data_IF_518842191098
#
_entry.id   IF_518842191098
#
_cell.length_a   1.000
_cell.length_b   1.000
_cell.length_c   1.000
_cell.angle_alpha   90.00
_cell.angle_beta   90.00
_cell.angle_gamma   90.00
#
_symmetry.space_group_name_H-M   'P 1'
#
loop_
_entity.id
_entity.type
_entity.pdbx_description
1 polymer ?
#
# COMPACT_ATOMS: atom_id res chain seq x y z
N UNK A 1 -34.07 -51.73 -10.06
CA UNK A 1 -34.22 -51.41 -8.18
C UNK A 1 -34.60 -50.21 -7.88
N UNK A 2 -35.93 -50.29 -6.77
CA UNK A 2 -36.21 -48.72 -6.43
C UNK A 2 -34.82 -48.64 -5.34
N UNK A 3 -34.48 -46.94 -5.88
CA UNK A 3 -33.34 -46.35 -5.04
C UNK A 3 -33.84 -46.11 -3.46
N UNK A 4 -32.74 -45.95 -3.12
CA UNK A 4 -32.91 -45.97 -1.39
C UNK A 4 -34.14 -44.62 -1.58
N UNK A 5 -34.82 -45.29 -0.46
CA UNK A 5 -35.99 -43.91 -0.22
C UNK A 5 -35.16 -42.95 1.26
N UNK A 6 -35.64 -41.65 0.66
CA UNK A 6 -35.32 -40.52 1.56
C UNK A 6 -35.88 -39.04 2.15
N UNK A 7 -36.36 -39.52 3.41
CA UNK A 7 -37.32 -38.76 4.06
C UNK A 7 -37.33 -37.11 3.38
N UNK A 8 -38.13 -36.75 3.18
CA UNK A 8 -38.16 -35.01 2.88
C UNK A 8 -39.39 -34.33 3.47
N UNK A 9 -38.69 -33.09 3.80
CA UNK A 9 -40.21 -32.35 4.22
C UNK A 9 -40.35 -31.32 3.41
N UNK A 10 -41.72 -31.23 3.24
CA UNK A 10 -42.37 -30.22 2.54
C UNK A 10 -42.43 -28.68 3.08
N UNK A 11 -41.51 -27.91 2.92
CA UNK A 11 -41.64 -26.71 3.71
C UNK A 11 -42.04 -25.74 2.33
N UNK A 12 -41.96 -25.89 1.13
CA UNK A 12 -42.62 -24.69 0.46
C UNK A 12 -43.90 -25.78 -0.40
N UNK A 13 -44.86 -25.01 -0.45
CA UNK A 13 -45.81 -25.84 -2.01
C UNK A 13 -45.08 -25.89 -2.87
N UNK A 14 -46.00 -26.46 -4.22
CA UNK A 14 -45.58 -26.70 -5.42
C UNK A 14 -45.31 -25.35 -6.27
N UNK A 15 -45.92 -24.23 -6.28
CA UNK A 15 -46.30 -23.42 -6.57
C UNK A 15 -45.05 -22.20 -5.81
N UNK A 16 -44.66 -22.00 -4.75
CA UNK A 16 -43.68 -21.65 -3.82
C UNK A 16 -42.21 -21.73 -4.31
N UNK A 17 -42.19 -23.34 -4.28
CA UNK A 17 -41.47 -23.48 -4.88
C UNK A 17 -40.63 -23.28 -6.59
N UNK A 18 -41.48 -23.42 -7.26
CA UNK A 18 -41.04 -22.91 -8.59
C UNK A 18 -40.68 -20.99 -8.61
N UNK A 19 -41.81 -20.57 -7.99
CA UNK A 19 -41.68 -18.93 -7.09
C UNK A 19 -40.14 -18.53 -6.52
N UNK A 20 -39.36 -19.85 -6.07
CA UNK A 20 -38.30 -19.90 -5.66
C UNK A 20 -37.24 -20.14 -6.25
N UNK A 21 -37.45 -20.79 -7.74
CA UNK A 21 -36.72 -21.28 -8.39
C UNK A 21 -36.47 -20.04 -9.35
N UNK A 22 -37.67 -19.25 -9.87
CA UNK A 22 -37.44 -18.19 -10.99
C UNK A 22 -36.95 -16.87 -10.08
N UNK A 23 -36.98 -16.64 -8.88
CA UNK A 23 -36.09 -15.85 -7.84
C UNK A 23 -34.67 -16.32 -8.11
N UNK A 24 -34.28 -17.11 -8.07
CA UNK A 24 -33.28 -17.60 -8.05
C UNK A 24 -32.32 -17.89 -9.45
N UNK A 25 -33.10 -17.62 -10.03
CA UNK A 25 -32.46 -17.67 -11.69
C UNK A 25 -32.60 -16.03 -11.83
N UNK A 26 -33.32 -15.37 -11.76
CA UNK A 26 -33.38 -13.68 -11.61
C UNK A 26 -31.88 -13.23 -10.52
N UNK A 27 -32.03 -13.91 -9.43
CA UNK A 27 -30.87 -13.12 -8.92
C UNK A 27 -29.26 -14.12 -9.61
N UNK A 28 -29.35 -14.64 -10.37
CA UNK A 28 -28.43 -15.19 -10.90
C UNK A 28 -27.41 -16.63 -9.97
N UNK A 29 -28.13 -17.09 -9.24
CA UNK A 29 -27.65 -18.12 -8.50
C UNK A 29 -27.58 -19.46 -9.02
N UNK A 30 -26.58 -20.02 -10.11
CA UNK A 30 -27.08 -21.32 -11.04
C UNK A 30 -26.98 -22.42 -9.65
N UNK A 31 -26.02 -22.36 -8.39
CA UNK A 31 -25.62 -23.50 -7.94
C UNK A 31 -27.04 -23.28 -7.03
N UNK A 32 -27.94 -22.73 -6.44
CA UNK A 32 -29.17 -22.49 -5.40
C UNK A 32 -30.14 -23.21 -6.80
N UNK A 33 -30.52 -22.67 -7.97
CA UNK A 33 -31.65 -23.10 -9.17
C UNK A 33 -31.16 -24.62 -9.10
N UNK A 34 -30.10 -25.06 -9.34
CA UNK A 34 -29.85 -26.33 -9.71
C UNK A 34 -30.34 -27.65 -8.07
N UNK A 35 -29.86 -26.62 -7.05
CA UNK A 35 -30.43 -27.37 -5.97
C UNK A 35 -31.99 -27.31 -5.69
N UNK A 36 -32.52 -26.45 -5.95
CA UNK A 36 -34.17 -26.06 -5.78
C UNK A 36 -34.67 -27.53 -7.19
N UNK A 37 -34.11 -27.12 -8.04
CA UNK A 37 -35.02 -28.48 -9.00
C UNK A 37 -34.85 -29.40 -8.90
N UNK A 38 -33.64 -30.15 -7.86
CA UNK A 38 -33.40 -31.36 -7.20
C UNK A 38 -34.85 -31.75 -6.25
N UNK A 39 -34.91 -30.61 -5.63
CA UNK A 39 -36.47 -30.81 -4.80
C UNK A 39 -37.71 -31.01 -5.43
N UNK A 40 -37.50 -30.24 -6.59
CA UNK A 40 -38.99 -30.17 -7.04
C UNK A 40 -39.04 -31.69 -7.64
N UNK A 41 -37.77 -31.84 -8.23
CA UNK A 41 -38.04 -33.75 -9.04
C UNK A 41 -38.16 -34.31 -7.39
N UNK A 42 -38.15 -34.68 -6.68
CA UNK A 42 -38.77 -35.58 -5.50
C UNK A 42 -39.96 -34.94 -4.77
N UNK A 43 -40.52 -33.48 -5.09
CA UNK A 43 -42.10 -33.63 -4.85
C UNK A 43 -43.04 -33.94 -6.16
N UNK A 44 -42.29 -34.01 -7.25
CA UNK A 44 -42.64 -34.71 -8.71
C UNK A 44 -43.07 -36.64 -8.23
N UNK A 45 -42.34 -36.99 -7.23
CA UNK A 45 -42.27 -38.38 -6.85
C UNK A 45 -40.91 -38.98 -7.83
N UNK A 46 -39.95 -38.83 -7.84
CA UNK A 46 -38.57 -38.91 -8.38
C UNK A 46 -37.98 -39.61 -7.13
N UNK A 47 -37.56 -40.64 -7.25
CA UNK A 47 -36.61 -41.50 -6.17
C UNK A 47 -35.09 -40.43 -6.35
N UNK A 48 -34.84 -40.46 -4.94
CA UNK A 48 -33.62 -39.52 -4.64
C UNK A 48 -32.37 -40.09 -5.81
N UNK A 49 -32.06 -41.42 -6.52
CA UNK A 49 -31.46 -41.26 -7.41
C UNK A 49 -31.75 -41.15 -8.82
N UNK A 50 -33.20 -41.27 -9.16
CA UNK A 50 -33.38 -40.33 -10.19
C UNK A 50 -33.67 -38.54 -10.46
N UNK A 51 -33.83 -37.63 -9.42
CA UNK A 51 -33.59 -36.35 -8.99
C UNK A 51 -31.94 -36.56 -9.14
N UNK A 52 -31.14 -36.72 -8.22
CA UNK A 52 -29.58 -36.61 -8.70
C UNK A 52 -29.27 -37.17 -10.45
N UNK A 53 -29.66 -37.97 -11.10
CA UNK A 53 -29.10 -38.13 -12.36
C UNK A 53 -29.57 -37.05 -12.82
N UNK A 54 -31.12 -36.59 -12.64
CA UNK A 54 -31.58 -35.57 -13.81
C UNK A 54 -30.88 -34.47 -13.13
N UNK A 55 -30.70 -33.82 -12.41
CA UNK A 55 -29.40 -32.53 -11.86
C UNK A 55 -28.15 -32.80 -12.29
N UNK A 56 -27.54 -34.15 -12.71
CA UNK A 56 -26.52 -34.04 -12.74
C UNK A 56 -25.50 -34.17 -11.41
N UNK A 57 -26.20 -34.97 -10.64
CA UNK A 57 -25.02 -35.18 -9.31
C UNK A 57 -24.85 -36.47 -8.65
N UNK A 58 -24.01 -36.73 -7.99
CA UNK A 58 -24.10 -38.51 -7.50
C UNK A 58 -25.35 -38.45 -6.09
N UNK A 59 -25.59 -39.20 -5.95
CA UNK A 59 -26.92 -39.54 -4.57
C UNK A 59 -26.30 -39.60 -3.98
N UNK A 60 -25.35 -39.33 -3.40
CA UNK A 60 -24.86 -38.66 -2.04
C UNK A 60 -24.57 -37.63 -1.69
N UNK A 61 -24.50 -36.80 -2.99
CA UNK A 61 -24.69 -35.24 -3.13
C UNK A 61 -26.11 -35.09 -3.10
N UNK A 62 -26.58 -35.39 -3.67
CA UNK A 62 -28.44 -35.23 -3.79
C UNK A 62 -28.70 -35.42 -2.44
N UNK A 63 -28.50 -36.68 -1.59
CA UNK A 63 -28.75 -37.11 -0.24
C UNK A 63 -28.37 -35.43 0.79
N UNK A 64 -26.99 -35.12 0.67
CA UNK A 64 -27.05 -33.89 1.67
C UNK A 64 -27.55 -32.47 0.97
N UNK A 65 -27.91 -32.85 0.19
CA UNK A 65 -28.90 -31.39 0.03
C UNK A 65 -30.50 -32.04 -0.09
N UNK A 66 -30.66 -32.62 0.19
CA UNK A 66 -31.94 -33.26 1.04
C UNK A 66 -32.01 -33.09 2.59
N UNK A 67 -30.48 -33.58 3.07
CA UNK A 67 -30.59 -33.13 4.53
C UNK A 67 -30.54 -31.36 4.99
N UNK A 68 -29.84 -30.75 3.91
CA UNK A 68 -29.97 -29.29 4.47
C UNK A 68 -31.20 -28.34 3.97
N UNK A 69 -31.77 -29.33 2.68
CA UNK A 69 -33.45 -28.81 2.63
C UNK A 69 -34.37 -28.90 4.08
N UNK A 70 -34.41 -30.22 4.44
CA UNK A 70 -34.71 -30.71 5.71
C UNK A 70 -34.53 -29.96 7.00
N UNK A 71 -33.28 -29.27 7.31
CA UNK A 71 -32.89 -28.33 8.34
C UNK A 71 -33.36 -27.12 8.11
N UNK A 72 -33.17 -26.32 6.73
CA UNK A 72 -33.34 -24.82 6.76
C UNK A 72 -33.94 -24.67 5.19
N UNK A 73 -34.99 -25.24 4.80
CA UNK A 73 -35.60 -24.95 3.76
C UNK A 73 -34.50 -23.89 2.55
N UNK A 74 -35.12 -23.59 1.72
CA UNK A 74 -33.91 -22.76 1.15
C UNK A 74 -32.65 -22.17 1.53
N UNK A 75 -32.61 -22.02 2.77
CA UNK A 75 -31.36 -21.29 3.19
C UNK A 75 -30.05 -22.19 3.31
N UNK A 76 -30.68 -23.28 3.29
CA UNK A 76 -29.75 -24.52 3.99
C UNK A 76 -29.25 -24.95 2.16
N UNK A 77 -30.25 -24.99 0.82
CA UNK A 77 -28.95 -24.95 0.24
C UNK A 77 -28.62 -23.89 -0.33
N UNK A 78 -28.22 -22.63 0.00
CA UNK A 78 -27.83 -22.19 -0.23
C UNK A 78 -25.90 -22.33 -0.16
N UNK A 79 -25.28 -21.71 -1.20
CA UNK A 79 -23.53 -22.30 -1.04
C UNK A 79 -23.05 -22.00 0.08
N UNK A 80 -22.76 -22.49 1.08
CA UNK A 80 -21.75 -21.90 2.28
C UNK A 80 -20.49 -20.83 1.37
N UNK A 81 -21.20 -19.69 1.43
CA UNK A 81 -19.67 -18.61 1.27
C UNK A 81 -18.46 -19.14 1.96
N UNK A 82 -17.60 -20.20 1.57
CA UNK A 82 -16.44 -20.16 2.34
C UNK A 82 -15.46 -19.46 2.40
N UNK A 83 -16.05 -18.44 3.42
CA UNK A 83 -15.40 -17.30 4.13
C UNK A 83 -14.12 -17.71 5.10
N UNK A 84 -13.23 -17.30 4.04
CA UNK A 84 -11.60 -18.29 4.64
C UNK A 84 -11.53 -18.12 5.89
N UNK A 85 -10.39 -19.17 6.28
CA UNK A 85 -9.68 -18.78 7.66
C UNK A 85 -10.47 -16.74 8.34
N UNK A 86 -10.73 -16.55 9.38
CA UNK A 86 -11.00 -15.33 9.75
C UNK A 86 -9.79 -14.40 9.52
N UNK A 87 -9.42 -13.11 9.41
CA UNK A 87 -8.29 -12.43 9.68
C UNK A 87 -7.57 -12.36 10.97
N UNK A 88 -6.19 -12.64 11.29
CA UNK A 88 -6.24 -12.71 13.01
C UNK A 88 -6.13 -11.31 13.63
N UNK A 89 -6.55 -10.35 12.97
CA UNK A 89 -6.62 -8.60 13.69
C UNK A 89 -8.47 -8.61 12.98
N UNK A 90 -9.24 -8.33 14.37
CA UNK A 90 -10.31 -8.03 13.64
C UNK A 90 -11.05 -6.52 13.44
N UNK A 91 -11.68 -6.26 13.45
CA UNK A 91 -11.71 -4.64 12.19
C UNK A 91 -11.63 -3.58 13.31
N UNK A 92 -11.73 -3.54 14.17
CA UNK A 92 -11.13 -2.42 15.35
C UNK A 92 -9.78 -2.38 15.91
N UNK A 93 -9.19 -3.60 15.56
CA UNK A 93 -7.64 -3.92 15.73
C UNK A 93 -7.22 -3.23 14.80
N UNK A 94 -7.61 -3.35 13.55
CA UNK A 94 -7.66 -2.99 12.28
C UNK A 94 -7.05 -1.09 12.35
N UNK A 95 -8.42 -0.63 13.13
CA UNK A 95 -8.54 1.00 12.82
C UNK A 95 -7.39 1.23 13.82
N UNK A 96 -7.13 0.48 15.47
CA UNK A 96 -6.49 0.38 15.83
C UNK A 96 -4.94 1.18 15.54
N UNK A 97 -4.71 0.08 14.98
CA UNK A 97 -3.04 0.18 14.04
C UNK A 97 -3.12 0.91 12.82
N UNK A 98 -3.89 1.23 12.26
CA UNK A 98 -4.06 2.64 11.39
C UNK A 98 -4.11 3.24 12.04
N UNK A 99 -4.06 4.39 12.67
CA UNK A 99 -4.13 5.23 13.66
C UNK A 99 -2.85 5.05 14.47
N UNK A 100 -2.32 3.92 14.88
CA UNK A 100 -0.90 4.37 15.48
C UNK A 100 -0.04 4.24 14.31
N UNK A 101 -0.07 4.15 13.17
CA UNK A 101 0.46 3.66 12.14
C UNK A 101 0.63 5.13 11.50
N UNK A 102 -0.50 6.11 11.50
CA UNK A 102 -0.24 7.82 10.45
C UNK A 102 0.86 8.29 12.23
N UNK A 103 1.02 7.52 13.46
CA UNK A 103 1.78 9.11 13.90
C UNK A 103 2.96 9.16 14.19
N UNK A 104 3.37 7.26 13.88
CA UNK A 104 4.78 6.87 13.94
C UNK A 104 5.46 6.81 12.43
N UNK A 105 5.05 6.86 11.17
CA UNK A 105 5.50 6.89 9.96
C UNK A 105 6.66 7.65 9.61
N UNK A 106 7.34 7.36 9.15
CA UNK A 106 7.33 5.95 8.37
C UNK A 106 7.95 4.90 9.10
N UNK A 107 7.99 3.33 8.82
CA UNK A 107 8.52 2.64 9.67
C UNK A 107 9.01 1.18 8.78
N UNK A 108 9.60 0.93 9.22
CA UNK A 108 10.10 -0.57 8.81
C UNK A 108 9.26 -1.41 9.07
N UNK A 109 9.51 -2.74 7.98
CA UNK A 109 8.53 -4.32 8.12
C UNK A 109 8.44 -4.00 9.55
N UNK A 110 9.74 -4.79 10.14
CA UNK A 110 10.34 -5.62 11.45
C UNK A 110 9.47 -4.59 12.36
N UNK A 111 9.73 -3.45 12.25
CA UNK A 111 9.18 -1.92 13.41
C UNK A 111 7.29 -2.21 13.75
N UNK A 112 6.88 -2.25 11.90
CA UNK A 112 5.19 -2.88 12.46
C UNK A 112 4.85 -4.17 12.81
N UNK A 113 5.65 -5.22 12.66
CA UNK A 113 5.86 -6.34 12.81
C UNK A 113 5.78 -6.74 14.77
N UNK A 114 6.78 -6.10 14.99
CA UNK A 114 6.71 -5.68 16.68
C UNK A 114 5.49 -4.77 17.25
N UNK A 115 4.79 -3.64 16.11
CA UNK A 115 4.13 -3.25 16.73
C UNK A 115 2.64 -3.85 17.17
N UNK A 116 2.63 -4.65 15.85
CA UNK A 116 1.45 -5.86 16.34
C UNK A 116 1.55 -6.81 17.21
N UNK A 117 2.44 -7.52 17.24
CA UNK A 117 3.07 -8.70 18.71
C UNK A 117 2.50 -8.39 19.40
N UNK A 118 3.13 -6.46 20.14
CA UNK A 118 3.08 -6.03 21.47
C UNK A 118 1.58 -5.56 21.81
N UNK A 119 1.20 -5.31 20.75
CA UNK A 119 -0.20 -4.30 20.83
C UNK A 119 -1.24 -5.22 20.72
N UNK A 120 -1.26 -6.46 20.02
CA UNK A 120 -2.58 -7.21 19.49
C UNK A 120 -2.08 -8.54 20.07
N UNK A 121 -1.13 -9.08 20.47
CA UNK A 121 -0.88 -10.92 20.86
C UNK A 121 -0.71 -11.36 19.20
N UNK A 122 -0.61 -10.91 18.66
CA UNK A 122 -0.72 -11.53 16.83
C UNK A 122 0.85 -11.56 16.02
N UNK A 123 1.16 -12.78 15.97
CA UNK A 123 2.25 -12.31 15.32
C UNK A 123 2.21 -12.97 13.25
N UNK A 124 2.75 -11.90 12.59
CA UNK A 124 2.24 -12.28 11.12
C UNK A 124 3.76 -13.01 10.67
N UNK A 125 3.99 -13.13 9.86
CA UNK A 125 5.33 -13.12 8.64
C UNK A 125 5.33 -11.74 7.88
N UNK A 126 6.51 -11.41 7.27
CA UNK A 126 7.47 -10.01 6.60
C UNK A 126 6.04 -10.21 5.64
N UNK A 127 6.23 -11.00 4.83
CA UNK A 127 4.83 -11.73 3.53
C UNK A 127 3.66 -11.22 4.25
N UNK A 128 3.00 -11.76 4.98
CA UNK A 128 2.04 -11.44 5.28
C UNK A 128 1.57 -9.51 6.33
N UNK A 129 1.97 -9.45 6.50
CA UNK A 129 2.57 -7.73 7.23
C UNK A 129 2.57 -6.71 6.51
N UNK A 130 3.39 -6.80 4.94
CA UNK A 130 3.54 -6.38 4.00
C UNK A 130 1.93 -6.00 2.88
N UNK A 131 1.11 -7.33 3.19
CA UNK A 131 0.26 -7.40 2.46
C UNK A 131 -1.26 -6.82 3.40
N UNK A 132 -0.91 -7.14 4.47
CA UNK A 132 -1.99 -5.93 5.04
C UNK A 132 -1.62 -4.82 5.56
N UNK A 133 -0.29 -4.07 4.73
CA UNK A 133 -0.25 -2.74 5.48
C UNK A 133 -0.65 -2.16 3.77
N UNK A 134 -0.26 -2.91 2.71
CA UNK A 134 -0.89 -2.61 1.34
C UNK A 134 -2.21 -2.54 1.47
N UNK A 135 -3.30 -3.31 2.20
CA UNK A 135 -4.92 -3.50 1.82
C UNK A 135 -4.94 -2.14 2.81
N UNK A 136 -4.56 -1.90 4.10
CA UNK A 136 -4.46 -0.31 4.74
C UNK A 136 -4.28 1.04 3.79
N UNK A 137 -3.22 0.40 2.86
CA UNK A 137 -3.00 1.66 1.77
C UNK A 137 -1.41 2.73 2.12
N UNK A 138 -1.08 1.45 2.78
CA UNK A 138 0.67 2.40 2.89
C UNK A 138 1.39 1.98 1.62
N UNK A 139 2.12 2.54 1.44
CA UNK A 139 3.37 3.06 0.62
C UNK A 139 4.34 2.66 0.74
N UNK A 140 5.40 1.23 0.04
CA UNK A 140 6.72 0.90 0.69
C UNK A 140 7.59 1.82 -0.60
N UNK A 141 8.27 2.65 -0.09
CA UNK A 141 9.31 3.89 -0.64
C UNK A 141 10.55 3.83 0.15
N UNK A 142 11.64 4.51 -0.89
CA UNK A 142 12.61 5.04 -0.18
C UNK A 142 12.53 6.35 0.57
N UNK A 143 12.29 6.71 1.57
CA UNK A 143 12.11 8.15 2.38
C UNK A 143 13.29 8.90 1.30
N UNK A 144 12.68 10.74 1.10
CA UNK A 144 13.01 11.36 1.26
C UNK A 144 14.39 12.39 2.19
N UNK A 145 15.09 12.47 2.15
CA UNK A 145 15.87 12.98 3.15
C UNK A 145 15.41 14.27 3.17
N UNK A 146 15.29 15.05 4.05
CA UNK A 146 15.10 16.79 4.54
C UNK A 146 15.91 16.81 5.78
N UNK A 147 16.05 18.26 5.32
CA UNK A 147 17.42 19.03 6.36
C UNK A 147 16.31 18.99 7.80
N UNK A 148 17.00 18.77 9.08
CA UNK A 148 16.34 18.73 10.18
C UNK A 148 16.32 20.39 10.62
N UNK A 149 17.10 21.11 9.92
CA UNK A 149 16.89 22.35 10.24
C UNK A 149 16.65 23.69 9.03
N UNK A 150 15.29 23.16 8.54
CA UNK A 150 14.66 24.22 7.19
C UNK A 150 13.36 24.51 7.76
N UNK A 151 13.58 25.80 7.66
CA UNK A 151 12.58 26.55 8.61
C UNK A 151 10.78 26.14 8.35
N UNK A 152 10.18 26.98 8.40
CA UNK A 152 8.34 26.75 7.94
C UNK A 152 8.57 27.50 6.93
N UNK A 153 9.17 28.41 7.10
CA UNK A 153 9.37 29.59 6.14
C UNK A 153 10.06 29.76 4.88
N UNK A 154 10.96 28.85 4.28
CA UNK A 154 11.93 28.64 3.75
C UNK A 154 11.64 29.16 2.30
N UNK A 155 10.47 29.10 1.93
CA UNK A 155 10.48 28.84 0.49
C UNK A 155 10.69 30.74 0.37
N UNK A 156 9.73 31.56 1.13
CA UNK A 156 9.22 33.12 1.86
C UNK A 156 10.66 33.72 1.37
N UNK A 157 11.48 32.91 2.47
CA UNK A 157 13.07 33.57 2.71
C UNK A 157 13.92 33.62 1.48
N UNK A 158 13.47 32.30 0.44
CA UNK A 158 14.44 32.01 -0.73
C UNK A 158 13.53 33.11 -1.67
N UNK A 159 12.75 33.97 -1.78
CA UNK A 159 11.91 34.46 -2.69
C UNK A 159 12.50 35.96 -2.08
N UNK A 160 12.29 36.46 -1.07
CA UNK A 160 12.64 37.55 -0.69
C UNK A 160 14.64 37.80 -0.32
N UNK A 161 15.23 36.67 -0.60
CA UNK A 161 16.99 36.75 -0.76
C UNK A 161 17.04 37.04 -1.86
N UNK A 162 16.26 36.36 -2.93
CA UNK A 162 16.83 36.28 -4.29
C UNK A 162 16.38 37.71 -5.13
N UNK A 163 15.01 37.93 -4.76
CA UNK A 163 14.98 39.33 -4.97
C UNK A 163 15.54 40.76 -4.82
N UNK A 164 16.09 40.85 -3.01
CA UNK A 164 17.20 41.31 -3.02
C UNK A 164 18.37 41.05 -3.46
N UNK A 165 18.92 40.34 -3.58
CA UNK A 165 20.40 40.02 -4.87
C UNK A 165 19.77 40.09 -5.97
N UNK A 166 18.76 40.71 -6.77
CA UNK A 166 18.79 40.94 -8.27
C UNK A 166 18.56 41.99 -8.17
N UNK A 167 18.06 43.23 -7.04
CA UNK A 167 17.90 44.13 -7.05
C UNK A 167 19.24 45.07 -6.26
N UNK A 168 20.44 44.41 -5.60
CA UNK A 168 21.52 44.95 -5.59
C UNK A 168 22.56 44.60 -6.45
N UNK A 169 22.10 44.03 -7.91
CA UNK A 169 23.10 43.86 -8.81
C UNK A 169 23.06 45.15 -10.18
N UNK A 170 22.23 46.17 -9.77
CA UNK A 170 22.59 47.14 -10.59
C UNK A 170 23.85 48.12 -10.70
N UNK A 171 24.20 48.37 -11.97
CA UNK A 171 25.04 49.53 -12.84
C UNK A 171 26.41 49.76 -12.47
N UNK A 172 27.16 49.42 -11.55
CA UNK A 172 28.86 50.08 -11.11
C UNK A 172 29.99 48.81 -11.51
N UNK A 173 29.09 46.98 -11.68
CA UNK A 173 30.64 46.02 -11.69
C UNK A 173 30.43 45.56 -12.77
N UNK A 174 29.92 45.91 -13.90
CA UNK A 174 30.35 44.98 -15.12
C UNK A 174 31.63 45.41 -15.83
N UNK A 175 32.68 44.99 -15.70
CA UNK A 175 33.97 45.08 -17.16
C UNK A 175 33.28 44.30 -18.41
N UNK A 176 34.21 44.58 -19.05
CA UNK A 176 33.97 44.23 -20.50
C UNK A 176 33.60 42.88 -21.16
N UNK A 177 33.11 41.96 -19.63
CA UNK A 177 33.04 40.26 -20.07
C UNK A 177 31.36 40.18 -19.40
N UNK A 178 30.48 41.04 -18.84
CA UNK A 178 29.22 40.97 -18.19
C UNK A 178 29.36 40.00 -16.82
N UNK A 179 28.26 40.08 -16.37
CA UNK A 179 28.16 38.88 -15.11
C UNK A 179 27.80 37.31 -15.56
N UNK A 180 28.74 37.22 -14.94
CA UNK A 180 28.63 35.29 -14.52
C UNK A 180 27.57 34.60 -13.42
N UNK A 181 26.56 34.14 -14.20
CA UNK A 181 25.15 33.28 -13.09
C UNK A 181 25.77 31.97 -13.03
N UNK A 182 25.94 31.31 -11.67
CA UNK A 182 26.07 30.30 -11.43
C UNK A 182 25.75 29.48 -9.96
N UNK A 183 25.98 28.61 -9.74
CA UNK A 183 25.69 28.08 -8.99
C UNK A 183 26.53 27.14 -7.66
N UNK A 184 26.91 28.09 -6.39
CA UNK A 184 28.20 27.51 -5.61
C UNK A 184 27.73 26.40 -4.36
N UNK A 185 28.27 25.60 -4.76
CA UNK A 185 27.91 24.31 -3.52
C UNK A 185 29.68 23.71 -2.93
N UNK A 186 28.91 22.64 -1.95
CA UNK A 186 30.20 21.91 -1.34
C UNK A 186 29.38 20.87 -1.44
N UNK A 187 29.81 19.85 -1.34
CA UNK A 187 29.58 18.27 -1.32
C UNK A 187 30.63 17.08 -0.85
N UNK A 188 30.19 16.48 0.26
CA UNK A 188 31.08 15.79 1.31
C UNK A 188 30.69 14.26 0.63
N UNK A 189 32.12 13.48 0.44
CA UNK A 189 31.38 12.30 -0.07
C UNK A 189 29.95 11.47 1.17
N UNK A 190 29.30 10.61 0.56
CA UNK A 190 28.97 10.31 1.46
C UNK A 190 28.85 8.63 1.57
N UNK A 191 29.66 7.73 2.68
CA UNK A 191 30.02 6.29 1.96
C UNK A 191 28.97 5.79 2.45
N UNK A 192 27.92 6.04 2.94
CA UNK A 192 26.34 5.41 3.35
C UNK A 192 25.31 5.60 2.51
N UNK A 193 24.84 5.22 1.13
CA UNK A 193 23.34 4.81 1.21
C UNK A 193 22.53 5.03 1.59
N UNK A 194 21.11 5.68 1.35
CA UNK A 194 19.86 5.51 1.93
C UNK A 194 18.80 5.06 1.20
N UNK A 195 19.19 3.74 0.99
CA UNK A 195 18.75 2.31 0.58
C UNK A 195 17.32 1.69 0.65
N UNK A 196 17.46 1.91 2.02
CA UNK A 196 16.23 1.55 2.60
C UNK A 196 14.78 1.85 2.74
N UNK A 197 13.67 1.16 2.27
CA UNK A 197 12.48 0.88 1.77
C UNK A 197 11.55 1.44 3.79
N UNK A 198 11.11 2.31 3.40
CA UNK A 198 9.72 2.43 4.62
C UNK A 198 8.80 2.43 4.03
N UNK A 199 7.56 2.11 5.53
CA UNK A 199 5.90 2.30 5.07
C UNK A 199 5.29 3.35 5.18
N UNK A 200 4.69 4.32 4.49
CA UNK A 200 3.99 5.28 4.64
C UNK A 200 2.56 5.81 4.00
N UNK A 201 1.52 6.02 4.31
CA UNK A 201 0.50 6.90 3.81
C UNK A 201 0.61 7.91 2.63
N UNK A 202 1.61 8.44 2.59
CA UNK A 202 1.87 9.02 1.75
C UNK A 202 3.53 8.59 1.23
N UNK A 203 4.37 9.87 -0.05
CA UNK A 203 5.80 9.63 0.24
C UNK A 203 6.56 9.63 1.54
N UNK A 204 7.44 8.89 1.57
CA UNK A 204 8.16 8.89 3.19
C UNK A 204 9.40 9.75 3.29
N UNK A 205 9.38 10.72 4.51
CA UNK A 205 10.26 11.63 4.30
C UNK A 205 11.14 11.58 5.97
N UNK A 206 12.91 11.34 5.88
CA UNK A 206 13.24 11.12 6.87
C UNK A 206 14.19 12.50 7.10
N UNK A 207 14.36 13.12 8.34
CA UNK A 207 15.16 13.42 8.80
C UNK A 207 16.54 13.55 9.07
N UNK A 208 17.42 13.86 8.56
CA UNK A 208 18.56 13.16 8.18
C UNK A 208 19.52 14.31 8.43
N UNK A 209 20.04 13.98 9.95
CA UNK A 209 21.88 14.46 9.75
C UNK A 209 22.38 14.08 9.15
N UNK A 210 23.17 15.30 8.28
CA UNK A 210 24.35 15.08 7.25
C UNK A 210 25.31 14.46 8.11
N UNK A 211 26.22 13.67 7.96
CA UNK A 211 27.36 13.19 8.84
C UNK A 211 28.63 14.04 8.85
N UNK A 212 28.83 14.67 10.07
CA UNK A 212 29.67 15.67 10.01
C UNK A 212 31.13 15.26 9.75
N UNK A 213 31.38 13.44 9.84
CA UNK A 213 32.36 13.20 10.19
C UNK A 213 33.71 13.16 9.22
N UNK A 214 34.58 13.83 9.60
CA UNK A 214 35.53 14.79 8.77
C UNK A 214 35.98 13.81 7.46
N UNK A 215 35.81 14.37 6.61
CA UNK A 215 36.21 13.79 4.98
C UNK A 215 37.43 14.61 5.03
N UNK A 216 38.32 15.06 5.14
CA UNK A 216 40.12 15.63 4.93
C UNK A 216 39.56 16.47 3.22
N UNK A 217 38.58 15.90 2.61
CA UNK A 217 38.74 16.24 1.32
C UNK A 217 36.86 16.72 1.33
N UNK A 218 36.75 17.99 0.87
CA UNK A 218 35.36 18.38 0.12
C UNK A 218 35.86 18.72 -1.12
N UNK A 219 34.64 18.19 -1.62
CA UNK A 219 34.33 18.62 -3.10
C UNK A 219 33.56 20.15 -3.54
N UNK A 220 34.53 21.07 -4.08
CA UNK A 220 34.06 22.56 -3.91
C UNK A 220 33.83 22.74 -5.42
N UNK A 221 32.88 23.39 -5.63
CA UNK A 221 32.46 23.98 -7.27
C UNK A 221 31.56 24.58 -7.18
N UNK A 222 31.69 25.84 -8.52
CA UNK A 222 31.04 27.06 -9.10
C UNK A 222 30.84 26.21 -10.67
N UNK A 223 29.17 25.91 -10.77
CA UNK A 223 28.39 25.78 -11.84
C UNK A 223 28.04 26.86 -12.56
N UNK A 224 28.70 27.48 -13.40
CA UNK A 224 28.70 28.82 -14.31
C UNK A 224 27.55 28.06 -15.61
N UNK A 225 26.42 29.03 -15.76
CA UNK A 225 25.16 28.99 -16.35
C UNK A 225 25.83 29.35 -17.95
N UNK A 226 26.71 30.49 -17.61
CA UNK A 226 27.12 31.50 -18.49
C UNK A 226 28.68 31.81 -18.88
N UNK A 227 29.24 30.65 -18.03
CA UNK A 227 30.71 30.69 -17.82
C UNK A 227 31.51 29.74 -17.97
N UNK A 228 32.66 29.88 -17.70
CA UNK A 228 33.41 28.22 -17.27
C UNK A 228 32.97 27.93 -15.54
N UNK A 229 32.53 26.36 -16.07
CA UNK A 229 32.68 26.25 -14.74
C UNK A 229 33.72 25.33 -13.75
N UNK A 230 33.77 25.01 -12.49
CA UNK A 230 35.11 25.16 -11.84
C UNK A 230 34.80 24.29 -10.65
N UNK A 231 35.53 23.06 -10.33
CA UNK A 231 35.54 21.96 -9.29
C UNK A 231 36.95 21.16 -8.87
N UNK A 232 37.02 21.26 -7.67
CA UNK A 232 37.92 20.46 -6.92
C UNK A 232 37.90 20.35 -5.80
N UNK A 233 38.74 19.37 -5.55
CA UNK A 233 38.80 18.78 -3.93
C UNK A 233 39.50 20.16 -2.83
N UNK A 234 39.04 20.27 -1.98
CA UNK A 234 40.05 20.93 -0.90
C UNK A 234 39.83 20.60 0.28
N UNK A 235 41.14 20.72 0.81
CA UNK A 235 41.71 20.45 2.40
C UNK A 235 40.87 21.75 3.54
N UNK A 236 40.34 22.64 2.83
CA UNK A 236 39.70 23.81 3.61
C UNK A 236 38.68 24.54 2.70
N UNK A 237 37.79 25.39 3.66
CA UNK A 237 36.63 26.20 2.78
C UNK A 237 37.05 27.14 4.09
N UNK A 238 37.83 27.65 4.42
CA UNK A 238 38.26 29.41 5.12
C UNK A 238 38.06 30.53 3.62
N UNK A 239 37.99 31.56 4.37
CA UNK A 239 37.49 32.50 3.33
C UNK A 239 38.11 32.81 2.82
N UNK A 240 39.98 32.50 2.75
CA UNK A 240 41.00 32.67 1.92
C UNK A 240 40.95 31.70 0.95
N UNK A 241 41.04 30.13 1.03
CA UNK A 241 41.15 29.45 0.37
C UNK A 241 39.49 29.35 -0.69
N UNK A 242 38.83 30.24 -0.33
CA UNK A 242 37.38 30.12 -1.57
C UNK A 242 37.79 31.15 -1.98
N UNK A 243 38.60 32.20 -2.10
CA UNK A 243 38.60 33.26 -2.57
C UNK A 243 39.73 32.40 -3.57
N UNK A 244 41.17 32.51 -3.44
CA UNK A 244 41.69 31.38 -4.18
C UNK A 244 40.69 30.33 -5.17
N UNK A 245 40.19 30.33 -5.05
CA UNK A 245 39.27 29.12 -5.95
C UNK A 245 38.92 29.46 -7.34
N UNK A 246 38.92 30.93 -6.86
CA UNK A 246 38.22 31.43 -8.25
C UNK A 246 39.54 31.74 -9.65
N UNK A 247 39.52 31.37 -10.60
CA UNK A 247 41.12 31.98 -11.64
C UNK A 247 41.02 33.32 -11.33
N UNK A 248 41.70 34.12 -11.28
CA UNK A 248 42.03 35.23 -11.02
C UNK A 248 43.16 35.68 -12.63
N UNK A 249 42.14 36.68 -13.24
CA UNK A 249 42.26 37.36 -14.27
C UNK A 249 43.64 37.45 -15.00
N UNK A 250 44.28 36.74 -15.87
CA UNK A 250 45.89 37.32 -16.03
C UNK A 250 46.04 38.34 -17.40
#
# INVERSE_FOLDING_TARGET
MPGPSKDYLEHLSEEELDEAIDQAQSDKEPYLVRRLCLIKNIYLGDTLTEAATRVGVTTPTASRWVDRWNNDAVGGLRPDSGDGRPPKLDEHQRDRLQEVLKQHQPLTTHQVQQLIEDGFDVSYSQRHTSRLLNKLGLNYAIPRPESPDRPDDAEEQLEERLEAALDDLDDDTVTDGGVVVGFLDEAWPRPTDNSRRLWSFGRPTLKKETPTANFDDVVFGFYALNGTSVVSCKDDLSKESVGDFFPQDT
#
